data_IF_507683128863
#
_entry.id   IF_507683128863
#
_cell.length_a   1.000
_cell.length_b   1.000
_cell.length_c   1.000
_cell.angle_alpha   90.00
_cell.angle_beta   90.00
_cell.angle_gamma   90.00
#
_symmetry.space_group_name_H-M   'P 1'
#
loop_
_entity.id
_entity.type
_entity.pdbx_description
1 polymer ?
#
# COMPACT_ATOMS: atom_id res chain seq x y z
N UNK A 1 22.83 13.17 -0.49
CA UNK A 1 21.21 13.11 -0.01
C UNK A 1 20.25 13.05 -0.87
N UNK A 2 19.47 13.10 -1.66
CA UNK A 2 18.47 12.98 -2.30
C UNK A 2 18.77 11.79 -2.84
N UNK A 3 20.00 11.14 -3.94
CA UNK A 3 19.65 9.93 -4.69
C UNK A 3 19.80 8.95 -3.45
N UNK A 4 20.72 8.86 -1.75
CA UNK A 4 20.02 7.99 -1.03
C UNK A 4 19.12 8.04 -0.58
N UNK A 5 17.93 9.01 -1.06
CA UNK A 5 16.98 9.02 0.22
C UNK A 5 15.72 8.19 -1.47
N UNK A 6 16.02 8.71 -2.29
CA UNK A 6 15.07 7.97 -3.58
C UNK A 6 15.57 6.07 -3.50
N UNK A 7 16.52 5.69 -2.84
CA UNK A 7 17.07 4.36 -2.91
C UNK A 7 16.58 4.06 -1.92
N UNK A 8 16.24 4.52 -0.45
CA UNK A 8 15.64 4.32 0.41
C UNK A 8 14.31 4.31 0.26
N UNK A 9 13.19 4.72 -0.99
CA UNK A 9 12.00 4.90 -1.20
C UNK A 9 12.21 3.55 -1.85
N UNK A 10 12.59 3.60 -2.70
CA UNK A 10 12.86 2.24 -3.27
C UNK A 10 13.04 0.81 -2.56
N UNK A 11 13.80 0.70 -1.13
CA UNK A 11 13.54 -0.47 -0.71
C UNK A 11 12.74 -0.50 0.37
N UNK A 12 11.75 0.84 0.46
CA UNK A 12 10.62 0.54 0.98
C UNK A 12 9.08 0.90 0.49
N UNK A 13 9.22 0.88 -0.74
CA UNK A 13 7.74 1.16 -1.76
C UNK A 13 7.65 0.61 -2.77
N UNK A 14 9.08 -0.42 -3.32
CA UNK A 14 9.35 -0.83 -4.06
C UNK A 14 10.00 0.10 -5.77
N UNK A 15 9.60 1.57 -5.24
CA UNK A 15 9.71 1.92 -6.30
C UNK A 15 10.51 3.78 -5.80
N UNK A 16 10.83 4.77 -6.49
CA UNK A 16 10.88 6.11 -6.08
C UNK A 16 9.06 6.58 -5.60
N UNK A 17 8.96 7.43 -5.02
CA UNK A 17 7.90 7.38 -4.73
C UNK A 17 7.31 9.00 -5.48
N UNK A 18 8.17 9.64 -6.17
CA UNK A 18 7.80 10.32 -7.23
C UNK A 18 7.50 9.40 -8.76
N UNK A 19 7.90 8.42 -9.33
CA UNK A 19 7.39 7.50 -9.69
C UNK A 19 6.33 6.98 -9.87
N UNK A 20 6.10 6.59 -8.61
CA UNK A 20 4.79 5.99 -8.18
C UNK A 20 3.49 6.95 -8.30
N UNK A 21 4.41 8.54 -8.27
CA UNK A 21 3.15 9.66 -8.07
C UNK A 21 3.04 9.42 -9.42
N UNK A 22 4.00 10.12 -10.20
CA UNK A 22 3.89 10.05 -11.94
C UNK A 22 2.91 8.81 -12.78
N UNK A 23 3.29 8.01 -12.36
CA UNK A 23 2.28 6.52 -12.31
C UNK A 23 0.88 7.02 -12.13
N UNK A 24 0.47 7.02 -11.03
CA UNK A 24 -0.83 7.37 -10.35
C UNK A 24 -1.61 8.64 -11.09
N UNK A 25 -0.83 9.28 -11.15
CA UNK A 25 -1.21 11.33 -11.88
C UNK A 25 -1.73 10.77 -13.04
N UNK A 26 -0.82 10.32 -14.21
CA UNK A 26 -0.75 9.89 -15.36
C UNK A 26 -2.13 9.17 -16.00
N UNK A 27 -2.22 7.60 -14.79
CA UNK A 27 -2.90 6.83 -15.08
C UNK A 27 -4.84 6.99 -14.63
N UNK A 28 -4.69 8.23 -13.65
CA UNK A 28 -5.98 8.63 -13.12
C UNK A 28 -6.39 9.83 -13.65
N UNK A 29 -5.53 10.63 -14.86
CA UNK A 29 -5.78 11.64 -14.75
C UNK A 29 -5.72 12.75 -13.58
N UNK A 30 -4.99 12.72 -12.69
CA UNK A 30 -4.95 13.79 -11.46
C UNK A 30 -3.98 14.53 -11.26
N UNK A 31 -4.36 16.09 -10.90
CA UNK A 31 -3.51 16.79 -10.69
C UNK A 31 -2.63 16.19 -9.48
N UNK A 32 -1.64 16.83 -9.01
CA UNK A 32 -0.66 16.31 -7.60
C UNK A 32 -1.46 16.89 -6.29
N UNK A 33 -2.28 17.85 -7.05
CA UNK A 33 -3.39 18.46 -5.29
C UNK A 33 -4.47 17.78 -4.88
N UNK A 34 -4.63 17.00 -6.46
CA UNK A 34 -5.82 16.07 -5.91
C UNK A 34 -5.41 15.07 -5.39
N UNK A 35 -4.33 13.93 -5.77
CA UNK A 35 -3.54 13.05 -5.03
C UNK A 35 -2.98 13.06 -3.89
N UNK A 36 -2.54 14.39 -2.92
CA UNK A 36 -1.80 14.85 -2.06
C UNK A 36 -3.41 15.14 -1.06
N UNK A 37 -4.95 15.22 -1.80
CA UNK A 37 -6.01 15.24 -1.08
C UNK A 37 -6.66 13.96 -0.68
N UNK A 38 -6.21 12.85 -1.69
CA UNK A 38 -7.28 11.72 -1.45
C UNK A 38 -6.08 11.08 -0.39
N UNK A 39 -4.66 10.92 -0.60
CA UNK A 39 -3.58 10.52 0.66
C UNK A 39 -4.39 11.09 1.55
N UNK A 40 -4.38 12.13 1.71
CA UNK A 40 -4.82 13.05 3.16
C UNK A 40 -3.55 13.85 3.83
N UNK A 41 -2.38 14.04 2.81
CA UNK A 41 -1.41 14.07 3.16
C UNK A 41 -1.49 15.96 2.59
N UNK A 42 -0.42 16.82 3.01
CA UNK A 42 -0.36 18.41 2.50
C UNK A 42 0.57 18.65 1.52
N UNK A 43 -0.22 19.18 0.00
CA UNK A 43 0.94 19.44 -0.41
C UNK A 43 2.45 19.83 -0.59
N UNK A 44 2.44 20.42 0.84
CA UNK A 44 4.38 20.58 0.84
C UNK A 44 4.79 19.34 1.12
N UNK A 45 3.74 18.88 1.60
CA UNK A 45 4.31 17.24 2.24
C UNK A 45 4.93 16.47 0.79
N UNK A 46 3.83 16.36 0.61
CA UNK A 46 4.32 15.39 -1.23
C UNK A 46 5.08 16.00 -1.72
N UNK A 47 5.51 17.50 -2.16
CA UNK A 47 6.08 17.84 -2.61
C UNK A 47 7.95 17.36 -2.40
N UNK A 48 7.46 17.43 -0.90
CA UNK A 48 9.19 16.83 -0.36
C UNK A 48 9.27 15.34 -0.47
N UNK A 49 8.34 14.70 -0.43
CA UNK A 49 8.54 13.02 -0.74
C UNK A 49 9.26 13.27 -2.35
N UNK A 50 8.63 13.99 -3.44
CA UNK A 50 8.60 13.31 -4.53
C UNK A 50 10.27 14.25 -5.20
N UNK A 51 10.57 15.36 -4.33
CA UNK A 51 11.87 15.85 -4.36
C UNK A 51 12.56 14.89 -3.60
N UNK A 52 12.43 13.70 -3.17
CA UNK A 52 13.50 13.01 -2.35
C UNK A 52 14.48 13.88 -0.97
N UNK A 53 13.62 14.80 -0.81
CA UNK A 53 14.11 15.43 0.38
C UNK A 53 13.63 15.07 1.82
N UNK A 54 12.74 14.01 1.51
CA UNK A 54 11.80 13.15 2.84
C UNK A 54 11.75 11.49 2.13
N UNK A 55 12.09 10.68 3.36
CA UNK A 55 12.30 9.09 2.54
C UNK A 55 11.11 8.38 2.98
N UNK A 56 10.14 8.99 3.90
CA UNK A 56 9.12 8.21 4.91
C UNK A 56 7.72 9.21 4.56
N UNK A 57 6.73 8.61 4.43
CA UNK A 57 5.26 8.36 4.41
C UNK A 57 5.04 8.37 6.15
N UNK A 58 4.80 9.03 6.76
CA UNK A 58 4.82 8.86 8.50
C UNK A 58 3.42 8.35 8.65
N UNK A 59 2.43 8.57 7.93
CA UNK A 59 1.18 8.33 8.37
C UNK A 59 0.78 7.02 7.52
N UNK A 60 0.47 5.78 8.13
CA UNK A 60 0.39 4.00 7.77
C UNK A 60 -0.66 4.56 6.79
N UNK A 61 -1.77 5.30 7.46
CA UNK A 61 -3.07 5.21 6.14
C UNK A 61 -2.75 6.34 4.52
N UNK A 62 -1.71 6.84 5.01
CA UNK A 62 -1.13 7.38 3.74
C UNK A 62 -1.00 6.35 3.03
N UNK A 63 0.33 5.42 3.52
CA UNK A 63 0.40 4.24 3.06
C UNK A 63 -0.62 3.47 1.86
N UNK A 64 -1.21 2.78 2.72
CA UNK A 64 -2.38 2.06 2.22
C UNK A 64 -3.22 3.11 1.15
N UNK A 65 -3.36 4.13 0.67
CA UNK A 65 -3.89 5.13 0.12
C UNK A 65 -3.33 5.34 -1.13
N UNK A 66 -1.63 5.04 -0.97
CA UNK A 66 -0.94 5.41 -1.75
C UNK A 66 -1.37 3.77 -2.42
N UNK A 67 -1.13 2.45 -1.89
CA UNK A 67 -0.92 1.64 -2.72
C UNK A 67 -2.39 0.81 -3.62
N UNK A 68 -3.34 1.31 -2.95
CA UNK A 68 -4.96 1.01 -3.55
C UNK A 68 -4.91 2.46 -4.54
N UNK A 69 -4.32 3.40 -4.29
CA UNK A 69 -4.42 4.27 -5.87
C UNK A 69 -3.54 3.24 -6.91
N UNK A 70 -2.67 3.22 -6.85
CA UNK A 70 -1.60 2.47 -7.66
C UNK A 70 -2.16 1.11 -8.34
N UNK A 71 -3.10 0.26 -7.45
CA UNK A 71 -3.95 -0.52 -7.96
C UNK A 71 -4.98 -0.32 -8.56
N UNK A 72 -5.98 1.35 -8.51
CA UNK A 72 -7.15 1.04 -9.16
C UNK A 72 -5.98 1.81 -10.53
N UNK A 73 -5.23 1.91 -10.84
CA UNK A 73 -4.42 2.80 -12.13
C UNK A 73 -4.36 1.26 -13.57
N UNK A 74 -4.98 0.34 -12.58
CA UNK A 74 -4.56 -1.12 -13.31
C UNK A 74 -5.95 -1.12 -14.26
N UNK A 75 -7.26 -0.32 -13.25
CA UNK A 75 -8.61 -1.06 -13.82
C UNK A 75 -9.28 0.12 -14.26
N UNK A 76 -8.71 1.32 -14.06
CA UNK A 76 -8.74 2.64 -14.37
C UNK A 76 -9.23 2.86 -15.71
N UNK A 77 -8.74 2.07 -17.01
CA UNK A 77 -9.30 2.44 -18.23
C UNK A 77 -10.87 1.52 -18.39
N UNK A 78 -11.51 0.59 -17.19
CA UNK A 78 -12.79 -0.24 -17.72
C UNK A 78 -13.35 0.91 -16.58
N UNK A 79 -13.30 1.73 -15.99
CA UNK A 79 -14.62 2.46 -15.54
C UNK A 79 -14.56 3.67 -15.80
N UNK A 80 -15.96 3.62 -15.89
CA UNK A 80 -16.48 5.11 -16.03
C UNK A 80 -15.97 6.50 -15.14
N UNK A 81 -16.15 7.96 -15.15
CA UNK A 81 -15.35 8.93 -14.59
C UNK A 81 -16.41 8.85 -13.02
N UNK A 82 -17.94 8.23 -12.96
CA UNK A 82 -18.53 8.29 -11.95
C UNK A 82 -17.88 7.45 -11.19
N UNK A 83 -17.76 6.19 -11.61
CA UNK A 83 -17.27 4.97 -11.19
C UNK A 83 -15.71 5.65 -10.32
N UNK A 84 -14.76 6.02 -10.94
CA UNK A 84 -13.55 6.48 -11.02
C UNK A 84 -13.34 7.41 -9.78
N UNK A 85 -14.35 8.46 -9.54
CA UNK A 85 -14.77 9.13 -8.78
C UNK A 85 -15.05 8.24 -7.39
N UNK A 86 -16.03 7.66 -7.33
CA UNK A 86 -16.83 7.01 -5.96
C UNK A 86 -15.32 6.04 -5.60
N UNK A 87 -14.44 5.21 -6.47
CA UNK A 87 -13.05 4.97 -5.96
C UNK A 87 -12.28 5.38 -5.41
N UNK A 88 -12.07 6.99 -5.82
CA UNK A 88 -10.83 7.69 -4.88
C UNK A 88 -11.61 8.61 -3.66
N UNK A 89 -13.34 8.20 -3.46
CA UNK A 89 -13.76 8.80 -2.01
C UNK A 89 -13.47 7.49 -1.06
N UNK A 90 -13.96 6.25 -1.48
CA UNK A 90 -13.67 5.02 -1.04
C UNK A 90 -12.48 5.43 -0.53
N UNK A 91 -11.07 5.65 -0.62
CA UNK A 91 -9.39 5.33 -1.00
C UNK A 91 -9.40 6.85 -0.26
N UNK A 92 -10.55 7.52 0.06
CA UNK A 92 -9.81 8.39 0.72
C UNK A 92 -10.61 8.76 2.20
N UNK A 93 -11.60 7.74 2.31
CA UNK A 93 -12.31 7.18 3.24
C UNK A 93 -12.19 6.20 4.02
N UNK A 94 -10.73 5.55 3.23
CA UNK A 94 -10.27 4.31 3.97
C UNK A 94 -9.50 4.92 5.44
N UNK A 95 -10.21 4.91 6.79
CA UNK A 95 -9.44 5.07 7.93
C UNK A 95 -8.96 3.88 8.41
N UNK A 96 -7.91 3.60 8.36
CA UNK A 96 -7.52 2.50 9.17
C UNK A 96 -7.40 2.86 10.68
N UNK A 97 -8.30 2.21 11.37
CA UNK A 97 -8.59 2.33 12.93
C UNK A 97 -7.40 1.38 13.46
N UNK A 98 -5.98 2.01 14.03
CA UNK A 98 -5.46 0.90 14.61
C UNK A 98 -6.10 0.72 15.77
N UNK A 99 -6.54 -0.24 16.22
CA UNK A 99 -7.22 -1.41 16.80
C UNK A 99 -6.82 -2.68 16.03
N UNK A 100 -5.17 -3.37 16.43
CA UNK A 100 -4.72 -4.40 15.72
C UNK A 100 -5.54 -5.20 15.16
N UNK A 101 -5.56 -5.14 14.13
CA UNK A 101 -6.55 -5.60 12.71
C UNK A 101 -6.22 -7.16 12.75
N UNK A 102 -7.01 -8.42 13.59
CA UNK A 102 -7.23 -9.74 13.15
C UNK A 102 -6.50 -9.91 11.33
N UNK A 103 -5.63 -10.70 11.36
CA UNK A 103 -5.25 -10.75 10.32
C UNK A 103 -6.72 -11.44 9.23
N UNK A 104 -7.12 -10.20 8.43
CA UNK A 104 -8.59 -10.61 7.98
C UNK A 104 -8.61 -12.44 7.36
N UNK A 105 -9.30 -12.87 7.72
CA UNK A 105 -10.04 -14.76 7.74
C UNK A 105 -9.63 -15.18 6.41
N UNK A 106 -9.81 -14.32 5.06
CA UNK A 106 -9.84 -14.26 3.61
C UNK A 106 -8.44 -14.37 3.27
N UNK A 107 -7.62 -13.42 3.77
CA UNK A 107 -5.85 -13.56 3.94
C UNK A 107 -5.97 -14.71 4.01
N UNK A 108 -6.27 -15.34 5.13
CA UNK A 108 -4.98 -16.33 5.65
C UNK A 108 -5.91 -17.71 5.59
N UNK A 109 -7.05 -17.70 4.52
CA UNK A 109 -7.48 -19.21 3.62
C UNK A 109 -6.94 -18.76 2.86
N UNK A 110 -6.92 -17.76 1.70
CA UNK A 110 -6.37 -18.04 0.49
C UNK A 110 -4.89 -18.46 0.45
N UNK A 111 -4.27 -17.67 1.71
CA UNK A 111 -2.82 -18.21 2.24
C UNK A 111 -2.74 -20.10 2.25
N UNK A 112 -3.55 -20.45 2.71
CA UNK A 112 -3.61 -22.05 2.72
C UNK A 112 -3.86 -22.83 1.82
N UNK A 113 -4.96 -21.96 0.95
CA UNK A 113 -5.17 -22.92 -0.70
C UNK A 113 -4.26 -22.72 -1.47
N UNK A 114 -2.84 -21.90 -1.53
CA UNK A 114 -1.90 -21.69 -2.07
C UNK A 114 -0.56 -22.61 -1.58
N UNK A 115 -0.55 -23.00 -0.43
CA UNK A 115 0.53 -23.96 0.55
C UNK A 115 0.03 -24.37 1.46
N UNK A 116 0.66 -25.53 2.02
CA UNK A 116 0.44 -26.29 2.77
C UNK A 116 0.82 -25.98 4.02
N UNK A 117 -0.02 -26.31 5.38
CA UNK A 117 0.12 -25.68 6.51
C UNK A 117 1.87 -25.99 7.22
N UNK A 118 2.48 -26.77 6.71
CA UNK A 118 4.01 -27.36 7.18
C UNK A 118 5.32 -26.40 6.35
N UNK A 119 4.24 -26.34 5.31
CA UNK A 119 5.02 -24.96 4.27
C UNK A 119 4.88 -23.20 4.90
N UNK A 120 3.95 -22.95 5.27
CA UNK A 120 3.51 -22.10 5.91
C UNK A 120 4.09 -21.56 6.92
N UNK A 121 4.28 -22.52 8.29
CA UNK A 121 4.98 -22.83 8.90
C UNK A 121 6.29 -22.30 8.84
N UNK A 122 7.27 -23.27 7.93
CA UNK A 122 8.06 -23.00 7.77
C UNK A 122 9.02 -21.52 7.49
N UNK A 123 7.87 -21.21 6.51
CA UNK A 123 7.92 -19.88 5.63
C UNK A 123 8.02 -18.48 6.39
N UNK A 124 7.24 -18.83 7.96
CA UNK A 124 7.25 -18.28 9.51
C UNK A 124 8.46 -17.71 9.97
N UNK A 125 9.12 -19.13 9.61
CA UNK A 125 10.27 -19.08 10.24
C UNK A 125 11.76 -18.55 9.71
N UNK A 126 11.57 -18.57 8.47
CA UNK A 126 12.53 -17.98 7.29
C UNK A 126 12.04 -16.72 7.29
N UNK A 127 10.65 -16.07 7.43
CA UNK A 127 10.84 -14.50 7.04
C UNK A 127 11.58 -13.12 8.04
N UNK A 128 12.09 -12.43 7.67
CA UNK A 128 12.57 -11.32 8.61
C UNK A 128 12.07 -10.26 8.91
N UNK A 129 10.18 -10.31 8.88
CA UNK A 129 9.43 -9.19 8.61
C UNK A 129 8.35 -10.19 10.02
N UNK A 130 8.83 -9.87 11.17
CA UNK A 130 7.56 -10.25 12.41
C UNK A 130 6.44 -10.29 11.89
N UNK A 131 5.49 -8.96 11.46
CA UNK A 131 4.06 -9.22 11.22
C UNK A 131 3.83 -10.31 10.13
N UNK A 132 4.87 -10.40 9.16
CA UNK A 132 4.33 -11.23 8.36
C UNK A 132 4.84 -12.75 8.75
N UNK A 133 5.55 -13.05 9.34
CA UNK A 133 5.58 -14.44 10.79
C UNK A 133 4.60 -14.82 11.29
N UNK A 134 3.64 -13.55 11.66
CA UNK A 134 2.70 -13.67 12.17
C UNK A 134 1.56 -14.19 11.19
N UNK A 135 1.22 -13.24 10.44
CA UNK A 135 0.05 -13.80 9.33
C UNK A 135 0.32 -15.55 8.85
N UNK A 136 1.77 -15.59 8.39
CA UNK A 136 2.21 -17.43 8.16
C UNK A 136 1.88 -18.28 9.10
N UNK A 137 2.11 -17.89 10.48
CA UNK A 137 1.63 -18.91 11.72
C UNK A 137 0.31 -18.87 11.71
N UNK A 138 -0.71 -17.86 11.64
CA UNK A 138 -1.83 -17.52 11.95
C UNK A 138 -2.53 -18.83 10.76
N UNK A 139 -2.00 -18.80 9.96
CA UNK A 139 -2.40 -19.42 8.97
C UNK A 139 -2.23 -20.70 8.84
N UNK A 140 -1.17 -21.15 9.21
CA UNK A 140 -0.76 -22.36 9.38
C UNK A 140 -1.12 -23.26 10.64
N UNK A 141 -1.90 -22.42 12.07
CA UNK A 141 -2.50 -23.15 12.90
C UNK A 141 -4.09 -22.93 12.91
N UNK A 142 -4.46 -22.55 11.77
CA UNK A 142 -5.97 -22.18 11.96
C UNK A 142 -6.88 -23.67 11.76
N UNK A 143 -6.65 -24.37 12.27
CA UNK A 143 -7.61 -25.78 11.40
C UNK A 143 -9.06 -25.66 11.53
N UNK A 144 -10.04 -25.53 10.56
CA UNK A 144 -11.62 -25.05 10.23
C UNK A 144 -11.50 -24.80 9.07
#
# INVERSE_FOLDING_TARGET
MQEANREKQRELYGAPLADIAARITSGLGLTQGRLAAVMGVSAPMLSQLLSGHRTKLGNPAAVTRLAALNDLVDVASSLTRGELEARLAEIQETHVTLTSTPVPGEVVAELRRLAGADELARLADLTTSAPLAQVLSAAARSHG
#
